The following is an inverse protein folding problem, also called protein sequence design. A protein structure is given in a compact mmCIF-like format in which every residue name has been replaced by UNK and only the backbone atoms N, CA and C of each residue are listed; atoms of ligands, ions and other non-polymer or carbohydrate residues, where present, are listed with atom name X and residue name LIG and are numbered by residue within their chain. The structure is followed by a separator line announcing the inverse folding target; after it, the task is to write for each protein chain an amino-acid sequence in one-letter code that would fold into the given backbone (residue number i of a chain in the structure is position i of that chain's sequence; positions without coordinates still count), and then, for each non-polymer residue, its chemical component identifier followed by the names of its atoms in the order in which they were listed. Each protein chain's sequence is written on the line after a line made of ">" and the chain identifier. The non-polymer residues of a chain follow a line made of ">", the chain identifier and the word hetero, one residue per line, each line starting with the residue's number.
data_IF_668631333218
#
_entry.id   IF_668631333218
#
_cell.length_a   1.000
_cell.length_b   1.000
_cell.length_c   1.000
_cell.angle_alpha   90.00
_cell.angle_beta   90.00
_cell.angle_gamma   90.00
#
_symmetry.space_group_name_H-M   'P 1'
#
loop_
_entity.id
_entity.type
_entity.pdbx_description
1 polymer ?
#
# COMPACT_ATOMS: atom_id res chain seq x y z
N UNK A 1 -8.92 -11.55 30.89
CA UNK A 1 -9.77 -10.73 29.84
C UNK A 1 -8.95 -9.41 30.31
N UNK A 2 -7.49 -8.90 29.26
CA UNK A 2 -6.77 -7.90 29.63
C UNK A 2 -7.90 -6.90 30.30
N UNK A 3 -7.52 -6.36 31.55
CA UNK A 3 -8.31 -5.20 32.01
C UNK A 3 -7.92 -3.47 31.45
N UNK A 4 -9.12 -2.87 31.74
CA UNK A 4 -9.86 -1.83 30.87
C UNK A 4 -8.78 -0.91 31.58
N UNK A 5 -8.15 0.06 30.68
CA UNK A 5 -7.11 0.59 31.01
C UNK A 5 -7.45 2.46 31.08
N UNK A 6 -7.95 2.79 31.77
CA UNK A 6 -8.49 3.92 32.10
C UNK A 6 -7.50 5.31 31.43
N UNK A 7 -6.38 5.28 31.28
CA UNK A 7 -5.52 5.93 30.01
C UNK A 7 -5.90 5.99 28.90
N UNK A 8 -6.55 5.10 28.38
CA UNK A 8 -6.63 4.99 26.88
C UNK A 8 -7.66 5.85 26.30
N UNK A 9 -7.35 6.47 25.44
CA UNK A 9 -8.09 7.08 24.81
C UNK A 9 -9.51 6.12 23.91
N UNK A 10 -10.77 6.40 24.11
CA UNK A 10 -12.09 5.91 23.37
C UNK A 10 -11.80 5.44 22.04
N UNK A 11 -11.07 6.43 21.08
CA UNK A 11 -10.34 6.83 20.10
C UNK A 11 -9.28 5.47 19.55
N UNK A 12 -8.70 5.25 20.39
CA UNK A 12 -7.54 4.10 20.77
C UNK A 12 -7.94 2.48 20.85
N UNK A 13 -8.82 2.73 21.74
CA UNK A 13 -9.35 1.54 21.99
C UNK A 13 -10.55 1.03 20.55
N UNK A 14 -11.00 2.22 19.84
CA UNK A 14 -12.31 1.51 19.09
C UNK A 14 -11.24 1.48 17.78
N UNK A 15 -10.26 2.42 17.45
CA UNK A 15 -9.28 2.61 16.00
C UNK A 15 -8.69 1.27 15.60
N UNK A 16 -7.94 0.50 17.17
CA UNK A 16 -6.80 -0.24 17.21
C UNK A 16 -5.83 0.28 16.52
N UNK A 17 -4.71 -0.41 17.08
CA UNK A 17 -3.30 -0.10 17.03
C UNK A 17 -2.77 -0.55 15.41
N UNK A 18 -3.59 -0.04 13.97
CA UNK A 18 -4.14 -0.48 12.96
C UNK A 18 -2.80 0.11 12.15
N UNK A 19 -2.26 1.34 12.80
CA UNK A 19 -1.82 2.71 11.55
C UNK A 19 -0.67 2.84 11.27
N UNK A 20 0.33 1.10 11.36
CA UNK A 20 1.72 1.33 10.37
C UNK A 20 1.59 -0.07 9.81
N UNK A 21 1.04 -1.16 10.08
CA UNK A 21 1.17 -1.91 8.55
C UNK A 21 0.32 -1.92 7.71
N UNK A 22 -1.21 -1.74 8.14
CA UNK A 22 -1.80 -1.48 7.06
C UNK A 22 -1.64 -0.67 5.81
N UNK A 23 -1.27 0.53 6.55
CA UNK A 23 -0.73 1.84 5.61
C UNK A 23 0.45 1.33 4.89
N UNK A 24 1.64 0.57 5.13
CA UNK A 24 2.10 0.02 4.73
C UNK A 24 2.48 -0.76 3.73
N UNK A 25 1.51 -2.08 3.82
CA UNK A 25 1.18 -3.04 3.02
C UNK A 25 0.43 -1.96 2.01
N UNK A 26 -0.37 -1.53 1.97
CA UNK A 26 -1.15 -0.09 0.69
C UNK A 26 -0.42 0.12 -0.12
N UNK A 27 0.42 0.72 0.58
CA UNK A 27 1.56 1.82 -0.09
C UNK A 27 2.75 0.50 -0.80
N UNK A 28 3.58 -0.26 0.12
CA UNK A 28 4.06 -1.23 -0.75
C UNK A 28 3.41 -1.96 -2.55
N UNK A 29 2.09 -2.28 -1.68
CA UNK A 29 1.34 -2.86 -2.96
C UNK A 29 1.22 -2.01 -3.85
N UNK A 30 0.39 -0.91 -3.99
CA UNK A 30 0.14 0.21 -4.46
C UNK A 30 1.95 0.43 -5.76
N UNK A 31 2.66 0.82 -5.01
CA UNK A 31 4.13 0.73 -5.93
C UNK A 31 4.47 -0.08 -6.78
N UNK A 32 4.67 -1.20 -6.02
CA UNK A 32 4.68 -2.86 -7.11
C UNK A 32 3.81 -3.05 -8.19
N UNK A 33 2.73 -2.23 -7.85
CA UNK A 33 1.45 -2.05 -8.91
C UNK A 33 2.14 -1.14 -10.24
N UNK A 34 2.31 0.02 -9.80
CA UNK A 34 2.84 0.82 -10.80
C UNK A 34 3.88 0.70 -11.14
N UNK A 35 5.03 0.25 -10.13
CA UNK A 35 6.36 -0.07 -11.18
C UNK A 35 6.04 -1.36 -12.16
N UNK A 36 5.20 -2.72 -11.82
CA UNK A 36 5.05 -3.47 -12.96
C UNK A 36 4.21 -2.90 -13.86
N UNK A 37 3.19 -1.77 -14.14
CA UNK A 37 2.82 -0.91 -15.39
C UNK A 37 4.04 -0.33 -16.23
N UNK A 38 4.77 0.29 -15.28
CA UNK A 38 6.16 1.20 -16.09
C UNK A 38 6.52 0.22 -17.04
N UNK A 39 6.99 -0.81 -16.25
CA UNK A 39 7.63 -1.73 -16.82
C UNK A 39 7.03 -2.36 -17.94
N UNK A 40 6.03 -2.53 -18.31
CA UNK A 40 4.78 -3.03 -19.49
C UNK A 40 5.42 -2.02 -20.11
N UNK A 41 4.78 -0.73 -20.09
CA UNK A 41 5.42 0.15 -21.07
C UNK A 41 6.15 0.19 -21.68
N UNK A 42 7.42 0.51 -20.95
CA UNK A 42 8.66 1.08 -21.66
C UNK A 42 9.06 -0.18 -22.21
N UNK A 43 8.96 -1.54 -22.32
CA UNK A 43 8.89 -3.01 -22.32
C UNK A 43 7.93 -2.78 -23.90
N UNK A 44 7.04 -2.22 -24.16
CA UNK A 44 5.86 -2.46 -25.40
C UNK A 44 6.08 -0.94 -25.97
N UNK A 45 6.90 -0.18 -25.44
CA UNK A 45 7.72 1.02 -26.67
C UNK A 45 8.73 0.57 -27.07
N UNK A 46 9.57 -0.36 -26.41
CA UNK A 46 11.09 -0.91 -26.95
C UNK A 46 10.61 -2.24 -27.99
N UNK A 47 9.82 -2.70 -28.17
CA UNK A 47 9.37 -4.05 -28.55
C UNK A 47 8.62 -3.28 -30.22
N UNK A 48 7.74 -1.85 -30.21
CA UNK A 48 6.93 -1.25 -31.10
C UNK A 48 8.06 -1.38 -32.19
N UNK A 49 7.55 -2.09 -33.34
CA UNK A 49 8.18 -1.71 -34.57
C UNK A 49 7.59 -0.04 -35.16
N UNK A 50 8.94 0.60 -35.76
CA UNK A 50 8.55 1.79 -36.47
C UNK A 50 7.67 2.48 -36.94
N UNK A 51 6.35 2.71 -36.26
CA UNK A 51 5.11 3.07 -37.50
C UNK A 51 5.45 3.85 -38.88
N UNK A 52 4.95 2.79 -39.39
CA UNK A 52 5.28 2.73 -41.01
C UNK A 52 4.26 3.71 -41.62
#
# INVERSE_FOLDING_TARGET
>A
MPTYDPHKSENEVRQGNSRKMNSRVLIVSLVAIVVLFAIVYLVNGAMQPPAS
#
